data_IF_616570569080
#
_entry.id   IF_616570569080
#
_cell.length_a   1.000
_cell.length_b   1.000
_cell.length_c   1.000
_cell.angle_alpha   90.00
_cell.angle_beta   90.00
_cell.angle_gamma   90.00
#
_symmetry.space_group_name_H-M   'P 1'
#
loop_
_entity.id
_entity.type
_entity.pdbx_description
1 polymer ?
#
# COMPACT_ATOMS: atom_id res chain seq x y z
N UNK A 1 10.92 13.14 4.05
CA UNK A 1 10.86 13.31 5.58
C UNK A 1 10.41 11.77 5.98
N UNK A 2 10.08 10.91 6.32
CA UNK A 2 9.37 9.44 6.65
C UNK A 2 8.41 9.20 7.15
N UNK A 3 7.48 9.96 6.73
CA UNK A 3 6.24 9.92 7.74
C UNK A 3 5.33 8.75 7.96
N UNK A 4 4.54 8.35 8.99
CA UNK A 4 4.52 6.91 9.58
C UNK A 4 2.79 6.76 8.45
N UNK A 5 3.19 5.30 8.18
CA UNK A 5 1.89 4.89 7.41
C UNK A 5 0.34 4.90 8.13
N UNK A 6 -0.54 5.05 7.56
CA UNK A 6 -2.12 4.83 8.53
C UNK A 6 -2.05 3.21 8.27
N UNK A 7 -3.04 2.99 9.37
CA UNK A 7 -3.37 1.39 9.62
C UNK A 7 -3.49 0.82 8.51
N UNK A 8 -4.28 1.79 7.66
CA UNK A 8 -5.15 1.83 6.36
C UNK A 8 -4.02 1.25 4.89
N UNK A 9 -3.15 1.92 4.99
CA UNK A 9 -2.02 1.81 4.08
C UNK A 9 -1.02 0.50 4.68
N UNK A 10 -0.68 0.47 5.15
CA UNK A 10 -0.20 -0.38 6.10
C UNK A 10 -1.16 -2.23 5.94
N UNK A 11 -2.46 -1.86 6.27
CA UNK A 11 -3.06 -3.25 5.42
C UNK A 11 -3.28 -3.26 3.86
N UNK A 12 -3.02 -2.40 3.27
CA UNK A 12 -3.01 -2.26 1.78
C UNK A 12 -1.36 -2.95 1.51
N UNK A 13 -0.24 -2.44 2.01
CA UNK A 13 1.03 -2.82 1.75
C UNK A 13 1.04 -4.44 2.51
N UNK A 14 0.28 -4.72 3.49
CA UNK A 14 0.36 -6.01 3.56
C UNK A 14 -0.19 -7.46 2.94
N UNK A 15 -1.21 -6.73 2.05
CA UNK A 15 -1.86 -7.59 0.82
C UNK A 15 -0.96 -7.52 -0.60
N UNK A 16 -0.21 -6.42 -0.80
CA UNK A 16 0.32 -6.27 -1.62
C UNK A 16 1.61 -7.38 -1.85
N UNK A 17 2.37 -7.39 -0.30
CA UNK A 17 3.47 -8.18 -0.26
C UNK A 17 3.11 -9.38 -0.30
N UNK A 18 1.55 -10.28 0.27
CA UNK A 18 0.83 -11.08 -0.35
C UNK A 18 0.77 -11.31 -1.82
N UNK A 19 1.24 -10.82 -2.55
CA UNK A 19 1.07 -10.67 -4.31
C UNK A 19 -0.08 -10.39 -4.64
N UNK A 20 -1.37 -9.86 -3.71
CA UNK A 20 -2.59 -9.79 -4.58
C UNK A 20 -2.54 -8.63 -5.51
N UNK A 21 -3.50 -8.56 -6.42
CA UNK A 21 -3.77 -7.44 -7.07
C UNK A 21 -4.69 -6.55 -6.42
N UNK A 22 -4.75 -5.15 -7.19
CA UNK A 22 -5.35 -3.74 -6.54
C UNK A 22 -6.85 -4.45 -6.67
N UNK A 23 -7.55 -4.83 -7.40
CA UNK A 23 -8.76 -5.73 -7.69
C UNK A 23 -9.02 -6.75 -6.19
N UNK A 24 -8.10 -7.79 -5.80
CA UNK A 24 -8.26 -8.40 -4.85
C UNK A 24 -8.09 -8.07 -3.38
N UNK A 25 -7.38 -6.93 -3.92
CA UNK A 25 -7.59 -6.04 -2.41
C UNK A 25 -8.39 -5.35 -1.98
N UNK A 26 -9.16 -4.73 -3.05
CA UNK A 26 -10.20 -4.14 -3.20
C UNK A 26 -11.03 -5.22 -2.49
N UNK A 27 -11.16 -6.56 -2.88
CA UNK A 27 -12.22 -7.19 -2.34
C UNK A 27 -12.29 -7.58 -1.18
N UNK A 28 -11.05 -8.07 -0.37
CA UNK A 28 -10.55 -8.69 0.61
C UNK A 28 -11.07 -7.33 1.94
N UNK A 29 -10.60 -5.64 1.09
CA UNK A 29 -10.78 -4.57 1.97
C UNK A 29 -12.54 -4.11 2.29
N UNK A 30 -12.94 -4.67 1.03
CA UNK A 30 -14.75 -4.44 0.86
C UNK A 30 -14.80 -2.75 0.62
N UNK A 31 -13.85 -1.97 -0.80
CA UNK A 31 -13.75 -0.60 -0.79
C UNK A 31 -13.71 -0.97 -2.39
N UNK A 32 -13.50 0.35 -2.76
CA UNK A 32 -13.33 0.15 -4.47
C UNK A 32 -11.61 0.40 -4.88
N UNK A 33 -11.74 -0.12 -6.04
CA UNK A 33 -10.14 -0.16 -7.17
C UNK A 33 -9.37 0.72 -6.91
N UNK A 34 -10.44 1.79 -6.74
CA UNK A 34 -9.49 3.40 -7.34
C UNK A 34 -9.02 3.75 -5.75
N UNK A 35 -9.96 3.98 -4.71
CA UNK A 35 -9.91 3.63 -2.95
C UNK A 35 -8.25 2.65 -2.55
N UNK A 36 -8.02 1.90 -3.31
CA UNK A 36 -6.71 1.07 -2.86
C UNK A 36 -5.58 1.90 -3.90
N UNK A 37 -5.99 2.05 -5.43
CA UNK A 37 -4.87 2.78 -5.70
C UNK A 37 -4.42 4.24 -4.86
N UNK A 38 -5.39 5.07 -4.46
CA UNK A 38 -5.19 6.16 -3.28
C UNK A 38 -4.13 5.89 -2.55
N UNK A 39 -4.84 4.76 -1.71
CA UNK A 39 -4.18 4.69 -0.58
C UNK A 39 -2.34 3.67 -1.11
N UNK A 40 -2.24 3.46 -2.73
CA UNK A 40 -1.01 3.24 -2.93
C UNK A 40 -0.22 4.44 -3.55
N UNK A 41 -0.71 5.67 -3.93
CA UNK A 41 -0.13 6.94 -3.95
C UNK A 41 0.33 7.21 -2.64
N UNK A 42 -0.16 7.22 -2.03
CA UNK A 42 -0.16 8.07 -0.12
C UNK A 42 1.04 7.35 0.02
N UNK A 43 1.07 5.87 -0.08
CA UNK A 43 2.32 4.89 0.61
C UNK A 43 3.33 5.50 -0.03
N UNK A 44 3.06 5.42 -1.70
CA UNK A 44 4.96 5.64 -2.13
C UNK A 44 5.23 7.14 -1.87
N UNK A 45 4.18 8.01 -2.34
CA UNK A 45 4.48 10.01 -1.47
C UNK A 45 5.39 9.34 -0.15
N UNK A 46 4.85 8.58 0.90
CA UNK A 46 5.46 8.89 2.59
C UNK A 46 6.54 7.72 2.39
N UNK A 47 7.07 7.02 1.33
CA UNK A 47 8.27 5.79 0.77
C UNK A 47 9.01 6.69 0.47
N UNK A 48 9.06 7.33 -0.57
CA UNK A 48 10.02 7.87 -0.85
C UNK A 48 10.21 7.28 -2.47
N UNK A 49 8.90 6.77 -3.29
CA UNK A 49 9.36 5.65 -3.68
C UNK A 49 8.50 5.96 -5.12
N UNK A 50 8.45 5.34 -5.99
CA UNK A 50 7.36 5.46 -7.26
C UNK A 50 6.87 4.05 -7.78
N UNK A 51 7.17 3.26 -7.05
CA UNK A 51 6.80 1.60 -7.95
C UNK A 51 6.85 0.82 -6.43
N UNK A 52 5.62 -0.25 -6.87
CA UNK A 52 5.13 -1.34 -5.79
C UNK A 52 6.53 -2.28 -5.37
N UNK A 53 7.72 -2.22 -5.92
CA UNK A 53 8.15 -3.13 -5.86
C UNK A 53 9.16 -2.27 -4.38
N UNK A 54 9.40 -0.71 -4.63
CA UNK A 54 10.15 0.44 -3.98
C UNK A 54 9.57 0.25 -2.92
N UNK A 55 8.43 0.39 -2.69
CA UNK A 55 7.43 0.59 -1.36
C UNK A 55 7.70 -0.96 -0.68
N UNK A 56 8.09 -1.93 -1.12
CA UNK A 56 7.93 -3.55 -0.50
C UNK A 56 9.48 -3.17 0.33
N UNK A 57 10.46 -2.60 -0.20
CA UNK A 57 11.32 -2.74 -0.29
C UNK A 57 12.16 -1.51 1.19
N UNK A 58 10.86 -0.76 0.68
CA UNK A 58 11.51 0.43 1.92
C UNK A 58 9.89 0.62 3.33
N UNK A 59 9.59 -0.88 2.97
CA UNK A 59 8.35 -0.75 3.76
C UNK A 59 9.09 -1.83 5.23
N UNK A 60 9.55 -1.40 6.24
CA UNK A 60 9.48 -2.20 7.29
C UNK A 60 8.84 -2.46 8.46
N UNK A 61 7.92 -3.37 8.42
CA UNK A 61 6.90 -3.39 9.79
C UNK A 61 7.37 -3.81 10.69
N UNK A 62 7.06 -2.90 12.08
CA UNK A 62 8.07 -2.93 13.15
C UNK A 62 6.62 -4.43 14.12
#
# INVERSE_FOLDING_TARGET
MSATLTRREEQVLGLVRRGLTNSEIAAELEIATRTVGKHLEHVYEKLETSTRTGALARWNPS
#
